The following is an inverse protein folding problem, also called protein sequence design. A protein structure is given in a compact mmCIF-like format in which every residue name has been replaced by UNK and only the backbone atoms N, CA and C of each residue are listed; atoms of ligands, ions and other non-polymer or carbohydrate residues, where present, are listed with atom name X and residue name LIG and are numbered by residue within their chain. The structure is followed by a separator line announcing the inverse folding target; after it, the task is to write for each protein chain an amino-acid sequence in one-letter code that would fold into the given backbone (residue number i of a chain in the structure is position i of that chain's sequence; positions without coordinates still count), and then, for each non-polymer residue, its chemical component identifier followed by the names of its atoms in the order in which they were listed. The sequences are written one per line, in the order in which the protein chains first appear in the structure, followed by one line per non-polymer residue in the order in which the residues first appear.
data_IF_604049970218
#
_entry.id   IF_604049970218
#
_cell.length_a   1.000
_cell.length_b   1.000
_cell.length_c   1.000
_cell.angle_alpha   90.00
_cell.angle_beta   90.00
_cell.angle_gamma   90.00
#
_symmetry.space_group_name_H-M   'P 1'
#
loop_
_entity.id
_entity.type
_entity.pdbx_description
1 polymer ?
#
# COMPACT_ATOMS: atom_id res chain seq x y z
N UNK A 1 26.63 17.63 51.09
CA UNK A 1 26.69 17.67 49.98
C UNK A 1 25.99 17.07 49.16
N UNK A 2 24.85 16.81 48.77
CA UNK A 2 23.49 16.12 48.27
C UNK A 2 22.54 16.24 47.15
N UNK A 3 22.61 17.40 46.59
CA UNK A 3 21.58 17.75 45.53
C UNK A 3 22.30 16.89 43.68
N UNK A 4 23.82 16.94 44.01
CA UNK A 4 24.19 16.60 42.55
C UNK A 4 23.69 15.22 42.36
N UNK A 5 23.78 14.12 43.41
CA UNK A 5 23.36 12.87 43.22
C UNK A 5 22.02 12.35 43.56
N UNK A 6 21.18 13.30 43.65
CA UNK A 6 19.61 13.37 44.43
C UNK A 6 19.52 14.15 42.17
N UNK A 7 20.45 14.81 41.88
CA UNK A 7 19.57 14.92 40.01
C UNK A 7 20.20 13.68 39.18
N UNK A 8 21.48 13.45 39.20
CA UNK A 8 21.68 11.77 38.79
C UNK A 8 20.68 10.66 39.03
N UNK A 9 20.27 10.12 40.25
CA UNK A 9 19.35 9.38 40.87
C UNK A 9 17.98 9.72 39.94
N UNK A 10 17.11 11.36 39.70
CA UNK A 10 16.65 10.99 39.39
C UNK A 10 16.32 10.47 37.74
N UNK A 11 17.52 11.39 37.16
CA UNK A 11 17.30 11.12 35.83
C UNK A 11 17.61 9.60 35.36
N UNK A 12 17.91 8.81 36.14
CA UNK A 12 17.64 7.06 36.32
C UNK A 12 16.44 6.96 36.27
N UNK A 13 15.80 7.32 37.35
CA UNK A 13 13.85 6.59 37.81
C UNK A 13 13.11 7.52 36.82
N UNK A 14 13.68 8.20 35.81
CA UNK A 14 12.66 8.46 34.55
C UNK A 14 13.18 8.14 33.53
N UNK A 15 13.63 6.76 33.40
CA UNK A 15 14.06 5.81 32.21
C UNK A 15 13.05 4.48 32.55
N UNK A 16 11.94 4.28 32.24
CA UNK A 16 11.05 2.62 32.49
C UNK A 16 12.29 1.60 30.83
N UNK A 17 12.38 0.92 31.02
CA UNK A 17 12.70 -0.24 29.99
C UNK A 17 11.58 -0.74 30.06
N UNK A 18 11.52 -1.00 28.59
CA UNK A 18 10.22 -1.51 28.06
C UNK A 18 10.24 -3.02 26.77
N UNK A 19 11.95 -3.23 26.79
CA UNK A 19 12.39 -4.51 25.72
C UNK A 19 13.42 -4.22 25.06
N UNK A 20 13.79 -5.49 24.63
CA UNK A 20 15.23 -5.66 23.70
C UNK A 20 14.59 -6.26 22.28
N UNK A 21 15.42 -5.94 21.41
CA UNK A 21 15.83 -7.12 20.07
C UNK A 21 16.35 -7.90 20.13
N UNK A 22 16.41 -8.99 18.95
CA UNK A 22 17.32 -9.55 18.46
C UNK A 22 18.79 -9.58 18.40
N UNK A 23 19.19 -8.34 17.85
CA UNK A 23 20.53 -7.43 17.92
C UNK A 23 21.01 -7.52 19.72
N UNK A 24 20.31 -7.17 20.73
CA UNK A 24 20.31 -6.86 21.98
C UNK A 24 20.19 -4.97 21.98
N UNK A 25 19.93 -4.50 21.30
CA UNK A 25 19.49 -2.94 21.84
C UNK A 25 18.15 -2.84 22.73
N UNK A 26 18.17 -1.68 23.18
CA UNK A 26 17.42 -1.67 24.45
C UNK A 26 16.36 -0.38 24.31
N UNK A 27 15.43 -0.47 24.18
CA UNK A 27 14.14 0.01 23.96
C UNK A 27 13.60 1.00 25.73
N UNK A 28 13.39 2.04 25.51
CA UNK A 28 13.43 2.92 26.87
C UNK A 28 11.80 4.01 26.61
N UNK A 29 11.05 4.42 27.53
CA UNK A 29 10.33 5.15 27.87
C UNK A 29 10.29 6.28 28.83
N UNK A 30 9.84 7.55 28.44
CA UNK A 30 10.16 8.38 29.53
C UNK A 30 8.75 9.44 29.44
N UNK A 31 7.90 9.51 30.74
CA UNK A 31 7.18 10.78 30.35
C UNK A 31 7.78 12.14 30.47
N UNK A 32 7.50 13.28 29.94
CA UNK A 32 7.96 14.29 30.18
C UNK A 32 7.25 15.53 29.70
N UNK A 33 6.91 16.18 31.07
CA UNK A 33 5.98 16.92 31.21
C UNK A 33 6.39 18.11 29.96
N UNK A 34 6.00 18.46 28.95
CA UNK A 34 6.40 19.43 27.98
C UNK A 34 5.11 20.79 28.11
N UNK A 35 5.16 22.06 28.01
CA UNK A 35 4.59 22.47 27.64
C UNK A 35 2.82 22.37 28.52
N UNK A 36 2.84 21.45 29.52
CA UNK A 36 1.79 21.30 30.53
C UNK A 36 1.17 20.23 29.87
N UNK A 37 1.53 19.61 28.87
CA UNK A 37 1.24 18.26 28.67
C UNK A 37 2.24 17.48 28.66
N UNK A 38 1.49 16.34 29.11
CA UNK A 38 2.70 14.79 29.32
C UNK A 38 2.77 14.36 27.92
N UNK A 39 4.20 14.30 27.30
CA UNK A 39 4.49 13.58 26.33
C UNK A 39 5.19 12.07 26.16
N UNK A 40 5.11 11.19 25.86
CA UNK A 40 5.96 10.29 25.85
C UNK A 40 7.47 10.50 25.04
N UNK A 41 8.63 10.41 25.52
CA UNK A 41 9.71 10.47 25.06
C UNK A 41 9.60 8.93 24.48
N UNK A 42 10.71 8.70 23.49
CA UNK A 42 10.82 7.41 22.85
C UNK A 42 12.31 7.04 22.56
N UNK A 43 12.97 6.31 23.01
CA UNK A 43 14.25 5.90 22.58
C UNK A 43 15.23 4.58 22.52
N UNK A 44 15.78 4.55 21.80
CA UNK A 44 17.10 3.17 21.77
C UNK A 44 18.13 3.49 21.84
N UNK A 45 18.49 2.43 22.87
CA UNK A 45 20.54 2.45 23.45
C UNK A 45 20.64 1.30 22.39
N UNK A 46 21.44 1.64 21.84
CA UNK A 46 22.45 0.85 21.03
C UNK A 46 23.56 -0.55 21.95
N UNK A 47 23.72 -1.34 21.40
CA UNK A 47 24.20 -2.54 22.01
C UNK A 47 25.82 -2.53 21.32
N UNK A 48 26.27 -1.59 20.21
CA UNK A 48 27.36 -1.80 19.24
C UNK A 48 27.51 -1.02 18.42
N UNK A 49 27.47 -0.55 16.89
CA UNK A 49 27.12 0.33 16.17
C UNK A 49 26.11 0.60 16.14
N UNK A 50 26.20 2.08 16.13
CA UNK A 50 25.15 2.75 16.60
C UNK A 50 24.20 3.00 14.78
N UNK A 51 23.98 2.22 13.94
CA UNK A 51 23.22 2.14 12.88
C UNK A 51 21.94 1.91 12.88
N UNK A 52 21.20 2.75 12.57
CA UNK A 52 19.43 2.98 12.64
C UNK A 52 19.00 1.98 11.99
N UNK A 53 20.03 1.07 10.63
CA UNK A 53 18.88 0.35 9.49
C UNK A 53 19.17 -0.98 10.50
N UNK A 54 19.82 -1.26 11.62
CA UNK A 54 19.38 -2.14 12.50
C UNK A 54 18.67 -3.01 13.43
N UNK A 55 18.07 -1.62 13.25
CA UNK A 55 16.18 -1.58 14.59
C UNK A 55 15.19 -2.44 13.01
N UNK A 56 14.48 -3.05 13.95
CA UNK A 56 13.43 -3.73 13.00
C UNK A 56 12.34 -3.02 13.45
N UNK A 57 11.55 -3.55 11.92
CA UNK A 57 10.79 -2.01 11.56
C UNK A 57 9.25 -2.46 12.87
N UNK A 58 9.15 -3.14 13.62
CA UNK A 58 8.12 -3.12 14.79
C UNK A 58 8.84 -1.94 15.92
N UNK A 59 9.81 -2.17 15.54
CA UNK A 59 10.42 -1.14 17.18
C UNK A 59 10.72 0.46 16.34
N UNK A 60 10.44 0.87 14.86
CA UNK A 60 10.61 1.84 14.60
C UNK A 60 8.85 2.07 14.50
N UNK A 61 8.44 1.80 14.56
CA UNK A 61 7.27 2.00 13.93
C UNK A 61 6.35 2.12 15.54
N UNK A 62 7.41 1.95 16.83
CA UNK A 62 7.10 2.13 18.35
C UNK A 62 7.62 3.42 18.73
N UNK A 63 8.57 3.69 18.53
CA UNK A 63 10.14 4.93 18.81
C UNK A 63 8.99 6.03 17.61
N UNK A 64 8.50 5.88 16.68
CA UNK A 64 8.12 7.25 15.79
C UNK A 64 6.45 7.06 16.34
N UNK A 65 6.05 6.70 17.52
CA UNK A 65 4.97 6.79 17.94
C UNK A 65 3.71 6.48 17.16
N UNK A 66 3.47 5.66 16.49
CA UNK A 66 2.61 4.96 15.18
C UNK A 66 2.15 3.64 16.06
N UNK A 67 2.88 2.91 16.54
CA UNK A 67 2.20 2.06 17.49
C UNK A 67 2.39 2.38 19.00
N UNK A 68 1.63 2.21 19.36
CA UNK A 68 0.92 2.57 20.95
C UNK A 68 1.84 1.31 22.15
N UNK A 69 1.61 0.13 21.93
CA UNK A 69 1.99 -1.23 22.70
C UNK A 69 3.46 -1.55 21.92
N UNK A 70 4.35 -1.75 22.31
CA UNK A 70 5.86 -2.64 22.33
C UNK A 70 5.47 -3.33 21.58
N UNK A 71 6.24 -3.95 20.35
CA UNK A 71 5.88 -5.11 19.46
C UNK A 71 6.96 -5.69 21.10
N UNK A 72 6.00 -7.11 21.11
CA UNK A 72 6.27 -8.43 21.89
C UNK A 72 7.11 -9.50 21.17
N UNK A 73 8.12 -9.95 21.93
CA UNK A 73 9.22 -10.76 21.00
C UNK A 73 8.43 -11.88 20.30
N UNK A 74 7.43 -12.45 21.12
CA UNK A 74 6.67 -13.58 19.95
C UNK A 74 6.07 -13.24 18.43
N UNK A 75 5.83 -11.70 18.59
CA UNK A 75 5.47 -11.55 17.66
C UNK A 75 6.35 -11.47 16.58
N UNK A 76 7.60 -10.94 17.12
CA UNK A 76 8.73 -10.93 16.32
C UNK A 76 9.40 -12.22 15.93
N UNK A 77 9.01 -13.10 16.55
CA UNK A 77 9.18 -14.17 15.87
C UNK A 77 8.29 -14.95 14.81
N UNK A 78 7.49 -14.52 14.74
CA UNK A 78 5.87 -14.82 14.13
C UNK A 78 6.36 -14.22 13.44
N UNK A 79 6.67 -12.91 13.07
CA UNK A 79 7.25 -11.99 11.94
C UNK A 79 8.21 -12.23 11.26
N UNK A 80 9.13 -12.72 11.77
CA UNK A 80 10.32 -13.28 11.42
C UNK A 80 10.31 -14.81 10.33
N UNK A 81 9.53 -15.28 10.92
CA UNK A 81 9.25 -16.96 10.17
C UNK A 81 8.36 -16.61 9.30
N UNK A 82 7.35 -15.19 9.01
CA UNK A 82 6.91 -15.03 8.11
C UNK A 82 7.66 -14.83 6.45
N UNK A 83 8.42 -13.47 7.37
CA UNK A 83 9.93 -13.20 6.23
C UNK A 83 10.77 -14.28 6.15
N UNK A 84 11.02 -15.23 6.29
CA UNK A 84 11.68 -16.56 5.94
C UNK A 84 10.98 -17.36 4.86
N UNK A 85 9.89 -17.40 5.26
CA UNK A 85 9.12 -18.41 4.50
C UNK A 85 8.83 -17.42 2.73
N UNK A 86 8.88 -16.08 2.89
CA UNK A 86 8.69 -15.27 1.58
C UNK A 86 9.72 -15.16 0.68
N UNK A 87 10.93 -15.46 1.42
CA UNK A 87 12.62 -15.07 1.42
C UNK A 87 12.61 -16.91 0.02
N UNK A 88 12.21 -17.45 0.84
CA UNK A 88 12.10 -18.75 0.47
C UNK A 88 11.05 -18.92 -1.05
N UNK A 89 9.97 -18.58 -0.50
CA UNK A 89 9.10 -18.77 -1.85
C UNK A 89 9.70 -17.49 -3.49
N UNK A 90 9.92 -16.36 -2.43
CA UNK A 90 11.12 -15.71 -3.86
C UNK A 90 12.57 -16.08 -4.21
N UNK A 91 12.68 -17.34 -3.58
CA UNK A 91 14.26 -17.86 -4.27
C UNK A 91 13.72 -18.84 -5.13
N UNK A 92 12.60 -19.53 -4.92
CA UNK A 92 12.02 -20.80 -5.88
C UNK A 92 11.33 -19.80 -7.31
N UNK A 93 10.90 -19.01 -6.95
CA UNK A 93 10.09 -18.10 -8.07
C UNK A 93 11.41 -17.52 -9.23
N UNK A 94 12.23 -17.20 -8.33
CA UNK A 94 13.22 -16.60 -9.61
C UNK A 94 14.06 -18.04 -9.56
N UNK A 95 14.73 -19.04 -9.32
CA UNK A 95 15.17 -20.30 -9.72
C UNK A 95 14.09 -20.43 -10.96
N UNK A 96 12.33 -20.47 -10.88
CA UNK A 96 11.88 -21.02 -12.00
C UNK A 96 11.71 -19.82 -13.34
N UNK A 97 11.93 -18.79 -12.78
CA UNK A 97 12.19 -17.70 -13.81
C UNK A 97 13.14 -17.72 -14.48
N UNK A 98 14.53 -18.13 -13.84
CA UNK A 98 15.70 -18.32 -14.69
C UNK A 98 15.56 -19.76 -15.66
N UNK A 99 15.61 -20.57 -14.70
CA UNK A 99 15.16 -22.00 -15.70
C UNK A 99 14.05 -21.01 -16.95
N UNK A 100 12.74 -20.44 -16.37
CA UNK A 100 12.02 -20.63 -18.08
C UNK A 100 13.10 -19.27 -19.13
N UNK A 101 13.60 -18.40 -18.60
CA UNK A 101 14.48 -17.09 -19.24
C UNK A 101 15.42 -17.87 -19.91
N UNK A 102 16.25 -19.36 -19.33
CA UNK A 102 16.71 -19.92 -20.35
C UNK A 102 16.15 -20.85 -20.92
N UNK A 103 15.31 -21.61 -20.78
CA UNK A 103 14.36 -22.43 -21.89
C UNK A 103 14.05 -21.30 -22.87
N UNK A 104 13.59 -20.12 -22.50
CA UNK A 104 12.90 -18.92 -23.74
C UNK A 104 14.13 -18.26 -24.76
N UNK A 105 15.19 -18.21 -23.65
CA UNK A 105 16.28 -17.38 -24.30
C UNK A 105 16.82 -18.39 -25.56
N UNK A 106 16.79 -19.56 -25.70
CA UNK A 106 16.97 -20.34 -27.09
C UNK A 106 16.16 -20.21 -27.75
N UNK A 107 14.58 -20.20 -27.64
CA UNK A 107 13.45 -19.98 -28.28
C UNK A 107 13.32 -18.88 -29.27
N UNK A 108 13.42 -17.96 -28.29
CA UNK A 108 13.24 -16.43 -29.02
C UNK A 108 14.25 -16.38 -29.49
N UNK A 109 15.69 -16.42 -29.60
CA UNK A 109 16.76 -16.60 -30.53
C UNK A 109 17.11 -17.25 -31.69
N UNK A 110 16.15 -18.50 -31.88
CA UNK A 110 15.66 -19.17 -33.15
C UNK A 110 14.73 -18.34 -33.89
N UNK A 111 13.14 -17.86 -33.53
CA UNK A 111 12.33 -16.88 -33.93
C UNK A 111 13.28 -15.37 -33.85
N UNK A 112 13.66 -15.12 -33.58
CA UNK A 112 14.45 -13.15 -34.21
C UNK A 112 15.54 -13.83 -35.27
N UNK A 113 15.14 -14.95 -36.12
CA UNK A 113 16.61 -14.46 -37.62
C UNK A 113 15.32 -14.93 -38.69
N UNK A 114 14.21 -14.85 -38.43
CA UNK A 114 12.46 -15.05 -39.23
C UNK A 114 12.63 -13.72 -39.52
N UNK A 115 12.23 -13.50 -40.83
CA UNK A 115 12.12 -11.72 -41.35
C UNK A 115 10.68 -11.37 -41.28
N UNK A 116 10.18 -10.68 -39.97
CA UNK A 116 9.31 -9.69 -40.07
C UNK A 116 7.84 -10.43 -39.82
N UNK A 117 7.25 -11.21 -38.87
CA UNK A 117 6.55 -11.42 -38.39
C UNK A 117 5.83 -10.99 -36.68
N UNK A 118 5.12 -9.32 -37.63
CA UNK A 118 4.73 -9.06 -36.23
C UNK A 118 3.68 -10.20 -35.79
N UNK A 119 3.33 -10.12 -34.52
CA UNK A 119 2.70 -11.17 -33.45
C UNK A 119 0.68 -10.73 -34.14
N UNK A 120 0.56 -11.59 -34.83
CA UNK A 120 -1.23 -11.75 -34.98
C UNK A 120 -2.00 -11.06 -34.08
N UNK A 121 -2.78 -9.77 -33.95
CA UNK A 121 -3.18 -9.01 -33.11
C UNK A 121 -4.95 -9.86 -33.09
N UNK A 122 -5.43 -10.48 -34.52
CA UNK A 122 -6.42 -10.93 -34.62
C UNK A 122 -6.64 -12.78 -33.53
N UNK A 123 -5.65 -12.97 -33.42
CA UNK A 123 -5.69 -14.11 -32.94
C UNK A 123 -5.33 -13.76 -31.23
N UNK A 124 -4.81 -12.74 -31.21
CA UNK A 124 -5.08 -12.53 -29.40
C UNK A 124 -6.33 -11.39 -28.89
N UNK A 125 -7.30 -10.97 -29.96
CA UNK A 125 -8.15 -10.95 -29.79
C UNK A 125 -9.30 -12.32 -29.52
N UNK A 126 -9.18 -13.21 -30.25
CA UNK A 126 -9.64 -14.28 -30.45
C UNK A 126 -9.47 -15.23 -29.25
N UNK A 127 -8.35 -15.10 -28.26
CA UNK A 127 -8.63 -15.48 -26.67
C UNK A 127 -8.87 -14.85 -25.76
N UNK A 128 -9.38 -13.67 -26.44
CA UNK A 128 -10.74 -13.69 -25.39
C UNK A 128 -12.01 -13.78 -25.51
N UNK A 129 -12.52 -14.41 -24.12
CA UNK A 129 -14.06 -15.14 -24.45
C UNK A 129 -14.89 -14.02 -25.03
N UNK A 130 -15.24 -14.11 -26.18
CA UNK A 130 -16.32 -13.06 -26.76
C UNK A 130 -17.92 -13.61 -26.23
N UNK A 131 -18.36 -12.19 -25.47
CA UNK A 131 -19.72 -12.46 -24.87
C UNK A 131 -20.80 -12.10 -25.89
N UNK A 132 -21.14 -13.27 -26.30
CA UNK A 132 -22.35 -13.09 -27.20
C UNK A 132 -22.82 -12.07 -27.76
N UNK A 133 -22.82 -12.14 -29.09
CA UNK A 133 -23.88 -11.40 -29.91
C UNK A 133 -25.43 -10.93 -29.63
N UNK A 134 -25.28 -9.88 -29.74
CA UNK A 134 -27.19 -9.24 -30.53
C UNK A 134 -26.90 -8.37 -31.36
N UNK A 135 -27.83 -8.46 -32.28
CA UNK A 135 -27.89 -7.41 -33.66
C UNK A 135 -29.60 -7.52 -33.71
N UNK A 136 -29.56 -6.23 -34.54
CA UNK A 136 -31.20 -5.76 -35.19
C UNK A 136 -32.17 -6.32 -34.33
N UNK A 137 -32.66 -4.57 -34.31
CA UNK A 137 -34.27 -4.86 -34.66
C UNK A 137 -35.25 -5.41 -33.95
N UNK A 138 -36.48 -4.58 -33.14
CA UNK A 138 -38.04 -4.25 -33.54
C UNK A 138 -38.96 -4.81 -32.21
N UNK A 139 -39.60 -3.63 -31.61
CA UNK A 139 -41.24 -3.31 -30.98
C UNK A 139 -41.80 -4.49 -30.37
N UNK A 140 -42.09 -3.61 -29.24
CA UNK A 140 -43.40 -3.70 -27.92
C UNK A 140 -43.35 -5.28 -27.44
N UNK A 141 -43.62 -5.42 -26.24
CA UNK A 141 -44.75 -4.63 -25.55
C UNK A 141 -45.05 -5.11 -24.08
N UNK A 142 -44.88 -4.47 -22.90
CA UNK A 142 -45.88 -4.86 -21.86
C UNK A 142 -45.20 -5.73 -20.92
N UNK A 143 -45.16 -6.43 -19.71
CA UNK A 143 -45.80 -5.13 -18.33
C UNK A 143 -44.91 -5.67 -17.27
N UNK A 144 -45.59 -5.81 -15.68
CA UNK A 144 -45.97 -4.52 -15.16
C UNK A 144 -46.09 -4.21 -13.91
N UNK A 145 -45.50 -3.25 -13.19
CA UNK A 145 -45.25 -3.19 -11.64
C UNK A 145 -44.30 -2.26 -11.24
N UNK A 146 -43.74 -1.58 -10.27
CA UNK A 146 -44.95 -1.23 -9.08
C UNK A 146 -44.75 -0.02 -8.56
N UNK A 147 -45.59 0.95 -7.68
CA UNK A 147 -45.49 2.21 -7.49
C UNK A 147 -45.15 2.72 -6.00
N UNK A 148 -44.92 3.48 -5.63
CA UNK A 148 -44.94 4.41 -4.78
C UNK A 148 -44.46 6.05 -4.81
N UNK A 149 -44.48 7.08 -4.34
CA UNK A 149 -44.30 8.41 -4.46
C UNK A 149 -43.91 8.97 -3.17
N UNK A 150 -42.86 10.12 -3.37
CA UNK A 150 -42.59 11.42 -2.74
C UNK A 150 -41.47 12.45 -3.84
N UNK A 151 -41.87 13.57 -3.37
CA UNK A 151 -42.83 14.66 -4.11
C UNK A 151 -42.39 15.64 -3.29
N UNK A 152 -42.26 17.04 -3.67
CA UNK A 152 -41.89 18.50 -3.65
C UNK A 152 -40.55 18.58 -3.04
N UNK A 153 -39.63 19.58 -3.40
CA UNK A 153 -40.12 21.27 -3.60
C UNK A 153 -39.06 21.87 -4.70
N UNK A 154 -39.29 22.87 -4.94
CA UNK A 154 -38.95 23.91 -6.24
C UNK A 154 -38.14 24.71 -5.29
N UNK A 155 -36.69 25.09 -5.96
CA UNK A 155 -36.16 26.65 -5.69
C UNK A 155 -35.37 27.25 -7.06
N UNK A 156 -35.26 28.25 -7.70
CA UNK A 156 -35.00 29.11 -8.41
C UNK A 156 -33.92 29.95 -8.31
N UNK A 157 -32.78 29.33 -9.09
CA UNK A 157 -31.91 30.09 -9.50
C UNK A 157 -30.73 29.64 -10.42
N UNK A 158 -30.56 30.45 -11.62
CA UNK A 158 -29.51 30.87 -13.00
C UNK A 158 -29.63 31.94 -13.55
N UNK A 159 -27.97 32.80 -12.97
CA UNK A 159 -27.38 32.93 -14.43
C UNK A 159 -25.65 32.29 -14.38
N UNK A 160 -25.64 31.52 -15.33
CA UNK A 160 -24.00 31.68 -15.97
C UNK A 160 -23.21 32.27 -15.29
N UNK A 161 -21.79 31.50 -15.13
CA UNK A 161 -20.95 31.98 -15.55
C UNK A 161 -20.04 31.00 -16.05
N UNK A 162 -19.54 30.60 -17.45
CA UNK A 162 -18.20 29.73 -17.62
C UNK A 162 -17.27 29.88 -17.30
N UNK A 163 -16.36 28.91 -16.66
CA UNK A 163 -14.74 29.28 -17.32
C UNK A 163 -14.54 27.84 -17.88
N UNK A 164 -13.92 27.63 -18.62
CA UNK A 164 -12.94 26.26 -19.00
C UNK A 164 -11.57 25.97 -18.61
N UNK A 165 -11.66 25.25 -17.71
CA UNK A 165 -10.33 24.54 -17.01
C UNK A 165 -10.54 22.88 -17.86
N UNK A 166 -8.62 22.93 -17.87
CA UNK A 166 -8.66 21.33 -19.20
C UNK A 166 -9.01 20.31 -17.83
N UNK A 167 -9.53 19.13 -18.88
CA UNK A 167 -10.38 17.85 -18.02
C UNK A 167 -8.99 16.87 -17.60
N UNK A 168 -8.82 17.28 -16.25
CA UNK A 168 -8.60 16.24 -15.32
C UNK A 168 -9.69 15.64 -15.10
N UNK A 169 -10.62 14.50 -15.88
CA UNK A 169 -11.85 14.08 -15.25
C UNK A 169 -11.16 12.77 -14.36
N UNK A 170 -11.76 12.69 -13.48
CA UNK A 170 -12.03 11.55 -12.89
C UNK A 170 -13.00 10.60 -13.66
N UNK A 171 -12.65 9.34 -13.06
CA UNK A 171 -13.44 8.14 -13.97
C UNK A 171 -14.97 8.41 -13.69
N UNK A 172 -16.13 8.77 -14.68
CA UNK A 172 -17.27 9.14 -14.25
C UNK A 172 -18.07 8.12 -14.60
N UNK A 173 -18.60 7.51 -14.37
CA UNK A 173 -19.95 6.67 -14.54
C UNK A 173 -19.56 4.71 -13.55
N UNK A 174 -20.79 4.09 -13.77
CA UNK A 174 -20.65 2.66 -13.69
C UNK A 174 -21.31 1.55 -14.39
N UNK A 175 -20.74 0.58 -15.27
CA UNK A 175 -21.13 -0.31 -16.10
C UNK A 175 -20.43 0.58 -17.37
N UNK A 176 -21.26 0.22 -18.31
CA UNK A 176 -21.51 0.71 -19.39
C UNK A 176 -21.09 1.97 -19.68
N UNK A 177 -21.53 3.28 -18.97
CA UNK A 177 -21.23 4.44 -19.20
C UNK A 177 -19.45 4.87 -18.68
N UNK A 178 -18.76 4.10 -17.92
CA UNK A 178 -17.59 3.92 -17.66
C UNK A 178 -16.38 4.76 -18.55
N UNK A 179 -15.96 5.93 -18.31
CA UNK A 179 -14.91 6.20 -19.46
C UNK A 179 -13.30 6.57 -18.16
N UNK A 180 -12.23 5.64 -18.43
CA UNK A 180 -11.19 5.63 -18.34
C UNK A 180 -10.58 7.27 -18.15
N UNK A 181 -10.23 7.98 -17.38
CA UNK A 181 -9.23 9.25 -17.59
C UNK A 181 -7.44 8.65 -18.56
N UNK A 182 -7.58 9.48 -19.26
CA UNK A 182 -6.11 9.40 -19.69
C UNK A 182 -4.82 10.18 -18.60
N UNK A 183 -3.66 9.18 -18.10
CA UNK A 183 -3.25 9.82 -17.16
C UNK A 183 -1.78 10.32 -17.92
N UNK A 184 -2.10 12.07 -17.88
CA UNK A 184 -0.77 12.89 -18.02
C UNK A 184 0.41 12.51 -17.22
N UNK A 185 1.70 12.30 -17.41
CA UNK A 185 2.53 12.71 -16.70
C UNK A 185 3.01 14.05 -16.64
N UNK A 186 3.63 14.73 -15.56
CA UNK A 186 3.64 16.06 -15.58
C UNK A 186 5.15 16.59 -16.22
N UNK A 187 4.93 17.28 -16.80
CA UNK A 187 6.16 18.35 -17.49
C UNK A 187 7.26 18.91 -16.75
#
# INVERSE_FOLDING_TARGET
MSRIWSRLSAYIRNRTFIGADKAGNQYYVRTEQIDGIMKEKRWVEFKGEDDPTSIPVEWICWLNGQRKIAPTPEEMAMLEARRQRVKENVALLKKEEEERKAREGISRKITSMGKGDRPDLKSFIQQLPVASKVDTSGKASEATGSNRNAKEQEDENVPHQAKEEPESAEPTGSGASFRPGTWQPPS
#
